data_IF_316798831129
#
_entry.id   IF_316798831129
#
_cell.length_a   1.000
_cell.length_b   1.000
_cell.length_c   1.000
_cell.angle_alpha   90.00
_cell.angle_beta   90.00
_cell.angle_gamma   90.00
#
_symmetry.space_group_name_H-M   'P 1'
#
loop_
_entity.id
_entity.type
_entity.pdbx_description
1 polymer ?
#
# COMPACT_ATOMS: atom_id res chain seq x y z
N UNK A 1 6.49 -12.03 17.65
CA UNK A 1 7.84 -13.05 17.23
C UNK A 1 8.27 -12.06 15.48
N UNK A 2 9.11 -12.11 15.29
CA UNK A 2 9.77 -11.92 14.14
C UNK A 2 9.39 -12.71 12.90
N UNK A 3 8.91 -11.65 12.20
CA UNK A 3 8.39 -12.28 10.83
C UNK A 3 8.70 -11.39 9.49
N UNK A 4 9.10 -11.76 8.14
CA UNK A 4 9.18 -11.37 7.34
C UNK A 4 7.88 -10.64 6.97
N UNK A 5 8.04 -9.08 6.01
CA UNK A 5 6.70 -8.55 5.49
C UNK A 5 5.79 -9.59 4.84
N UNK A 6 6.11 -10.72 3.89
CA UNK A 6 5.37 -11.28 3.45
C UNK A 6 4.68 -12.66 4.30
N UNK A 7 5.71 -13.18 5.38
CA UNK A 7 5.23 -13.80 6.24
C UNK A 7 3.92 -13.40 7.06
N UNK A 8 4.20 -12.18 7.77
CA UNK A 8 3.43 -10.97 8.31
C UNK A 8 1.62 -11.23 7.98
N UNK A 9 1.53 -10.67 6.46
CA UNK A 9 0.41 -10.93 5.38
C UNK A 9 0.17 -12.32 5.42
N UNK A 10 0.71 -13.74 5.47
CA UNK A 10 0.07 -14.81 5.28
C UNK A 10 -0.61 -14.86 6.97
N UNK A 11 0.45 -14.77 7.92
CA UNK A 11 -0.39 -14.96 9.30
C UNK A 11 -1.69 -14.21 9.47
N UNK A 12 -1.49 -12.91 8.80
CA UNK A 12 -2.71 -12.01 8.96
C UNK A 12 -4.04 -12.63 8.48
N UNK A 13 -4.15 -13.24 7.14
CA UNK A 13 -4.94 -13.79 6.56
C UNK A 13 -5.37 -15.42 7.10
N UNK A 14 -4.25 -15.66 7.49
CA UNK A 14 -4.63 -17.52 8.42
C UNK A 14 -4.94 -17.20 9.41
N UNK A 15 -4.90 -16.00 10.44
CA UNK A 15 -5.76 -15.93 11.65
C UNK A 15 -7.24 -15.46 11.25
N UNK A 16 -7.37 -14.76 10.22
CA UNK A 16 -8.98 -14.24 9.81
C UNK A 16 -9.56 -15.56 9.34
N UNK A 17 -8.89 -16.44 8.77
CA UNK A 17 -9.86 -17.67 8.43
C UNK A 17 -9.79 -18.46 9.48
N UNK A 18 -8.92 -18.36 10.17
CA UNK A 18 -9.14 -19.26 11.22
C UNK A 18 -10.44 -18.95 12.39
N UNK A 19 -10.45 -17.33 12.45
CA UNK A 19 -11.61 -16.71 13.26
C UNK A 19 -13.08 -16.90 12.46
N UNK A 20 -13.19 -16.69 11.29
CA UNK A 20 -14.35 -16.45 10.75
C UNK A 20 -14.13 -17.19 9.41
N UNK A 21 -15.45 -18.26 9.69
CA UNK A 21 -15.61 -18.93 8.72
C UNK A 21 -16.09 -18.56 7.24
N UNK A 22 -16.96 -17.39 7.02
CA UNK A 22 -17.25 -16.70 6.32
C UNK A 22 -15.90 -16.13 5.01
N UNK A 23 -15.02 -16.03 5.41
CA UNK A 23 -13.58 -15.83 5.18
C UNK A 23 -12.83 -16.84 4.32
N UNK A 24 -12.75 -16.29 3.21
CA UNK A 24 -12.13 -17.62 2.34
C UNK A 24 -11.44 -16.68 1.23
N UNK A 25 -10.38 -17.53 0.42
CA UNK A 25 -9.68 -16.99 -0.47
C UNK A 25 -9.82 -17.25 -1.98
N UNK A 26 -9.54 -16.56 -3.24
CA UNK A 26 -10.02 -17.04 -4.35
C UNK A 26 -8.88 -16.39 -5.23
N UNK A 27 -8.31 -16.85 -6.30
CA UNK A 27 -7.41 -16.56 -7.21
C UNK A 27 -6.50 -16.98 -8.11
N UNK A 28 -5.81 -16.80 -8.89
CA UNK A 28 -4.53 -17.60 -9.71
C UNK A 28 -3.83 -18.48 -8.60
N UNK A 29 -3.74 -19.91 -9.05
CA UNK A 29 -2.97 -20.80 -8.70
C UNK A 29 -2.23 -20.56 -7.02
N UNK A 30 -3.53 -19.90 -6.29
CA UNK A 30 -3.25 -19.56 -4.94
C UNK A 30 -3.70 -20.91 -3.90
N UNK A 31 -3.96 -22.08 -4.47
CA UNK A 31 -4.14 -23.37 -4.02
C UNK A 31 -2.73 -23.70 -3.69
N UNK A 32 -2.72 -25.18 -4.51
CA UNK A 32 -1.61 -26.20 -4.25
C UNK A 32 -0.33 -25.38 -4.67
N UNK A 33 -0.18 -24.64 -5.34
CA UNK A 33 0.88 -23.60 -5.95
C UNK A 33 1.09 -22.92 -4.76
N UNK A 34 0.00 -22.44 -3.84
CA UNK A 34 0.53 -21.74 -2.56
C UNK A 34 0.54 -20.00 -3.22
N UNK A 35 0.35 -19.47 -4.24
CA UNK A 35 0.17 -18.40 -4.46
C UNK A 35 1.90 -17.95 -5.25
N UNK A 36 1.86 -17.11 -6.46
CA UNK A 36 3.30 -16.83 -7.13
C UNK A 36 4.35 -16.47 -6.36
N UNK A 37 3.88 -15.43 -5.28
CA UNK A 37 4.93 -15.40 -3.70
C UNK A 37 4.53 -16.27 -2.51
N UNK A 38 4.00 -17.40 -2.57
CA UNK A 38 3.78 -17.64 -1.58
C UNK A 38 3.00 -17.73 -0.45
N UNK A 39 2.44 -16.47 -1.04
CA UNK A 39 1.64 -16.12 0.07
C UNK A 39 0.39 -16.87 1.27
N UNK A 40 -0.12 -17.81 0.09
CA UNK A 40 -1.28 -18.61 0.41
C UNK A 40 -0.86 -20.34 0.82
N UNK A 41 0.74 -20.37 0.53
CA UNK A 41 1.09 -22.03 0.77
C UNK A 41 0.99 -22.31 1.98
N UNK A 42 0.19 -23.69 2.17
CA UNK A 42 -0.01 -24.09 3.14
C UNK A 42 -1.57 -24.30 3.13
N UNK A 43 -2.24 -23.05 2.49
CA UNK A 43 -4.01 -22.82 3.15
C UNK A 43 -4.57 -23.91 2.74
N UNK A 44 -4.58 -24.49 1.48
CA UNK A 44 -5.73 -25.54 1.26
C UNK A 44 -5.34 -26.77 1.76
N UNK A 45 -4.18 -27.17 2.51
CA UNK A 45 -3.86 -28.16 3.25
C UNK A 45 -4.89 -28.21 4.60
N UNK A 46 -5.18 -26.84 5.49
CA UNK A 46 -5.71 -26.42 6.42
C UNK A 46 -7.32 -25.93 6.38
N UNK A 47 -7.14 -25.47 4.96
CA UNK A 47 -9.01 -25.00 4.87
C UNK A 47 -9.80 -25.47 3.59
N UNK A 48 -9.32 -26.14 3.13
CA UNK A 48 -10.07 -27.34 1.88
C UNK A 48 -10.11 -26.25 0.68
N UNK A 49 -10.04 -26.69 -0.22
CA UNK A 49 -10.54 -26.27 -1.56
C UNK A 49 -11.53 -25.66 -1.55
N UNK A 50 -12.35 -25.81 -0.70
CA UNK A 50 -14.16 -24.80 -0.81
C UNK A 50 -13.78 -23.37 -0.12
N UNK A 51 -12.64 -23.07 0.39
CA UNK A 51 -11.96 -22.09 0.77
C UNK A 51 -10.61 -20.90 0.47
N UNK A 52 -10.54 -22.08 -0.47
CA UNK A 52 -9.29 -21.82 -0.84
C UNK A 52 -9.04 -21.76 -2.49
N UNK A 53 -9.66 -21.33 -3.38
CA UNK A 53 -10.45 -21.54 -4.59
C UNK A 53 -9.14 -21.20 -5.78
N UNK A 54 -8.28 -22.08 -6.79
CA UNK A 54 -7.99 -21.92 -7.85
C UNK A 54 -8.92 -21.34 -8.94
N UNK A 55 -8.69 -20.17 -9.30
CA UNK A 55 -9.41 -20.01 -10.43
C UNK A 55 -8.89 -19.61 -11.63
N UNK A 56 -9.07 -19.79 -13.45
CA UNK A 56 -8.40 -19.15 -13.95
C UNK A 56 -7.96 -17.94 -14.28
N UNK A 57 -7.46 -17.58 -15.10
CA UNK A 57 -6.73 -16.01 -15.98
C UNK A 57 -7.84 -15.12 -16.13
N UNK A 58 -8.41 -14.76 -15.28
CA UNK A 58 -10.03 -14.20 -15.56
C UNK A 58 -10.47 -13.18 -14.10
N UNK A 59 -9.20 -11.88 -14.19
CA UNK A 59 -9.20 -10.54 -13.25
C UNK A 59 -10.65 -10.31 -12.71
N UNK A 60 -11.23 -9.90 -13.85
CA UNK A 60 -12.60 -9.49 -13.96
C UNK A 60 -13.30 -10.51 -13.29
N UNK A 61 -13.45 -11.90 -13.80
CA UNK A 61 -14.62 -12.54 -12.80
C UNK A 61 -14.09 -13.33 -11.58
N UNK A 62 -13.00 -12.91 -11.29
CA UNK A 62 -12.39 -13.22 -10.25
C UNK A 62 -12.86 -12.25 -9.35
N UNK A 63 -13.30 -10.68 -9.69
CA UNK A 63 -13.42 -9.85 -8.56
C UNK A 63 -15.28 -9.54 -9.01
N UNK A 64 -16.04 -10.28 -9.81
CA UNK A 64 -16.98 -10.78 -9.69
C UNK A 64 -17.93 -11.35 -9.21
N UNK A 65 -16.98 -12.96 -8.83
CA UNK A 65 -16.99 -13.86 -8.18
C UNK A 65 -17.08 -13.07 -6.18
N UNK A 66 -15.83 -12.52 -6.28
CA UNK A 66 -15.33 -11.97 -4.87
C UNK A 66 -16.90 -11.13 -3.75
N UNK A 67 -17.11 -10.05 -5.12
CA UNK A 67 -17.96 -9.04 -5.06
C UNK A 67 -19.23 -9.63 -4.65
N UNK A 68 -20.00 -10.89 -5.48
CA UNK A 68 -20.92 -11.31 -5.56
C UNK A 68 -21.38 -12.16 -4.23
N UNK A 69 -19.79 -13.56 -3.73
CA UNK A 69 -19.74 -13.56 -2.81
C UNK A 69 -19.86 -12.39 -1.60
N UNK A 70 -19.57 -11.52 -1.65
CA UNK A 70 -19.64 -10.72 -0.31
C UNK A 70 -21.07 -10.09 -0.14
N UNK A 71 -21.76 -9.93 -1.39
CA UNK A 71 -23.18 -9.88 -1.30
C UNK A 71 -24.27 -10.74 -0.37
N UNK A 72 -23.68 -11.97 -0.20
CA UNK A 72 -23.98 -13.07 0.38
C UNK A 72 -23.69 -13.41 2.06
N UNK A 73 -23.11 -12.47 2.11
CA UNK A 73 -22.65 -12.69 3.36
C UNK A 73 -21.21 -13.18 3.77
N UNK A 74 -20.39 -13.94 2.90
CA UNK A 74 -19.13 -13.66 2.74
C UNK A 74 -18.35 -12.75 2.92
N UNK A 75 -16.55 -13.01 3.48
CA UNK A 75 -15.55 -12.51 3.32
C UNK A 75 -14.61 -12.68 2.38
N UNK A 76 -14.82 -12.56 0.81
CA UNK A 76 -13.69 -12.85 0.32
C UNK A 76 -12.20 -11.83 -0.28
N UNK A 77 -11.42 -12.32 -0.45
CA UNK A 77 -9.78 -12.22 -0.08
C UNK A 77 -9.36 -12.53 -1.45
N UNK A 78 -9.19 -11.87 -2.54
CA UNK A 78 -9.52 -12.24 -3.91
C UNK A 78 -7.34 -11.65 -4.12
N UNK A 79 -6.91 -12.62 -4.51
CA UNK A 79 -5.57 -12.25 -5.31
C UNK A 79 -5.30 -12.48 -6.77
N UNK A 80 -4.24 -11.22 -7.08
CA UNK A 80 -4.00 -10.55 -8.19
C UNK A 80 -2.82 -11.16 -8.11
N UNK A 81 -1.88 -11.73 -9.21
CA UNK A 81 -0.82 -12.54 -8.95
C UNK A 81 0.26 -11.34 -9.27
N UNK A 82 0.07 -10.06 -10.34
CA UNK A 82 -0.03 -8.46 -9.62
C UNK A 82 -0.60 -7.93 -9.93
N UNK A 83 -0.56 -6.97 -9.44
CA UNK A 83 -1.68 -5.48 -9.58
C UNK A 83 -1.24 -4.67 -10.58
N UNK A 84 -0.45 -4.50 -11.15
CA UNK A 84 -0.38 -4.92 -12.61
C UNK A 84 -1.89 -5.54 -13.52
N UNK A 85 -2.15 -6.15 -13.14
CA UNK A 85 -3.61 -6.87 -13.66
C UNK A 85 -4.69 -6.49 -13.15
N UNK A 86 -5.06 -5.78 -12.15
CA UNK A 86 -6.04 -4.91 -11.85
C UNK A 86 -6.67 -4.31 -12.80
N UNK A 87 -6.04 -4.01 -13.70
CA UNK A 87 -6.80 -2.87 -14.52
C UNK A 87 -7.78 -3.59 -15.39
N UNK A 88 -7.34 -5.27 -15.89
CA UNK A 88 -8.20 -6.39 -16.58
C UNK A 88 -9.68 -6.04 -15.42
N UNK A 89 -9.98 -5.69 -14.34
CA UNK A 89 -10.55 -5.82 -13.43
C UNK A 89 -11.61 -4.43 -13.05
N UNK A 90 -10.97 -3.40 -13.55
CA UNK A 90 -11.31 -2.12 -13.45
C UNK A 90 -12.72 -1.59 -13.54
N UNK A 91 -13.87 -2.52 -14.57
CA UNK A 91 -15.17 -1.94 -14.89
C UNK A 91 -15.69 -2.82 -13.47
N UNK A 92 -15.26 -3.72 -12.77
CA UNK A 92 -15.81 -4.41 -12.22
C UNK A 92 -15.93 -3.69 -10.50
N UNK A 93 -14.63 -3.13 -10.44
CA UNK A 93 -14.15 -2.45 -9.20
C UNK A 93 -14.68 -0.95 -9.40
N UNK A 94 -14.33 -0.53 -10.10
CA UNK A 94 -14.91 0.84 -10.09
C UNK A 94 -16.49 1.30 -10.03
N UNK A 95 -17.04 0.73 -11.32
CA UNK A 95 -18.42 1.09 -11.11
C UNK A 95 -19.31 -0.43 -10.33
N UNK A 96 -19.37 -1.48 -9.92
CA UNK A 96 -19.48 -2.57 -8.93
C UNK A 96 -19.19 -1.97 -7.70
N UNK A 97 -18.05 -2.32 -7.04
CA UNK A 97 -17.83 -2.84 -5.84
C UNK A 97 -18.02 -1.41 -5.32
N UNK A 98 -17.19 -0.15 -5.94
CA UNK A 98 -16.75 0.90 -5.18
C UNK A 98 -18.42 1.47 -4.74
N UNK A 99 -19.36 1.46 -5.96
CA UNK A 99 -20.41 2.40 -5.69
C UNK A 99 -21.81 1.64 -5.11
N UNK A 100 -21.23 -0.20 -4.19
CA UNK A 100 -22.64 -0.87 -3.83
C UNK A 100 -23.28 0.14 -2.63
N UNK A 101 -22.18 0.10 -1.85
CA UNK A 101 -22.88 0.92 -0.56
C UNK A 101 -23.52 2.43 -0.76
N UNK A 102 -23.33 2.86 -1.31
CA UNK A 102 -23.73 4.48 -1.77
C UNK A 102 -25.32 4.01 -2.84
N UNK A 103 -25.16 3.33 -3.53
CA UNK A 103 -26.56 2.81 -4.31
C UNK A 103 -27.44 1.88 -3.79
N UNK A 104 -27.17 1.37 -2.53
CA UNK A 104 -27.71 0.41 -2.51
C UNK A 104 -28.08 0.03 -0.13
N UNK A 105 -26.81 1.21 0.00
CA UNK A 105 -26.77 1.00 1.32
C UNK A 105 -26.18 -0.27 2.02
N UNK A 106 -25.82 -1.33 0.92
CA UNK A 106 -24.96 -2.60 1.27
C UNK A 106 -23.58 -2.66 1.46
N UNK A 107 -23.46 -3.43 2.54
CA UNK A 107 -21.74 -3.67 2.67
C UNK A 107 -21.40 -4.59 1.27
N UNK A 108 -20.09 -4.13 1.27
CA UNK A 108 -19.49 -5.33 0.18
C UNK A 108 -18.03 -5.31 0.54
N UNK A 109 -18.38 -6.41 2.20
CA UNK A 109 -16.55 -7.06 2.56
C UNK A 109 -15.63 -7.57 1.95
N UNK A 110 -14.89 -7.14 0.80
CA UNK A 110 -14.20 -7.78 0.17
C UNK A 110 -12.78 -7.17 0.22
N UNK A 111 -11.85 -7.86 0.24
CA UNK A 111 -10.10 -7.44 -0.24
C UNK A 111 -9.81 -7.80 -1.25
N UNK A 112 -9.21 -7.19 -2.52
CA UNK A 112 -8.61 -7.02 -3.56
C UNK A 112 -6.71 -6.82 -3.07
N UNK A 113 -6.22 -8.07 -3.39
CA UNK A 113 -4.74 -8.20 -2.84
C UNK A 113 -4.14 -8.15 -4.03
N UNK A 114 -2.45 -8.03 -3.68
CA UNK A 114 -1.86 -8.42 -4.81
C UNK A 114 -0.05 -7.91 -4.68
N UNK A 115 0.86 -8.72 -5.09
CA UNK A 115 2.03 -7.27 -5.19
C UNK A 115 2.23 -6.27 -6.09
N UNK A 116 2.74 -5.42 -5.62
CA UNK A 116 2.92 -3.63 -6.64
C UNK A 116 4.49 -3.59 -6.98
N UNK A 117 4.80 -3.01 -7.71
CA UNK A 117 6.31 -2.17 -7.67
C UNK A 117 7.63 -2.05 -7.89
N UNK A 118 8.27 -1.64 -8.34
CA UNK A 118 9.50 -1.59 -8.47
C UNK A 118 10.59 -2.49 -7.75
N UNK A 119 11.68 -2.01 -7.94
CA UNK A 119 13.01 -2.54 -7.61
C UNK A 119 13.11 -4.09 -7.69
N UNK A 120 12.84 -4.76 -8.51
CA UNK A 120 12.63 -5.69 -9.06
C UNK A 120 12.58 -6.33 -10.76
N UNK A 121 12.96 -5.43 -11.03
CA UNK A 121 13.36 -5.40 -12.65
C UNK A 121 11.96 -6.31 -13.49
N UNK A 122 11.31 -6.18 -13.39
CA UNK A 122 9.67 -6.91 -13.73
C UNK A 122 9.35 -6.13 -15.02
N UNK A 123 9.81 -4.86 -15.17
CA UNK A 123 9.30 -4.27 -16.44
C UNK A 123 8.11 -3.79 -16.75
N UNK A 124 7.42 -3.01 -17.25
CA UNK A 124 6.23 -2.50 -17.62
C UNK A 124 5.01 -3.24 -17.05
N UNK A 125 5.08 -4.41 -16.80
CA UNK A 125 3.66 -5.06 -16.78
C UNK A 125 3.87 -5.63 -15.26
N UNK A 126 4.95 -5.33 -14.40
CA UNK A 126 5.20 -6.37 -13.27
C UNK A 126 5.73 -5.41 -12.70
N UNK A 127 5.53 -4.25 -12.24
CA UNK A 127 6.33 -3.02 -11.81
C UNK A 127 6.00 -2.04 -11.30
N UNK A 128 4.50 -2.11 -11.83
CA UNK A 128 3.64 -0.86 -11.66
C UNK A 128 2.56 -0.68 -9.89
N UNK A 129 2.82 0.76 -9.85
CA UNK A 129 1.98 1.06 -8.82
C UNK A 129 0.75 2.17 -9.03
N UNK A 130 -0.29 0.75 -9.20
CA UNK A 130 -1.40 1.52 -9.65
C UNK A 130 -2.43 2.02 -8.62
N UNK A 131 -2.28 2.23 -7.63
CA UNK A 131 -2.86 2.91 -6.77
C UNK A 131 -3.82 3.82 -6.69
N UNK A 132 -3.43 4.79 -7.65
CA UNK A 132 -4.11 6.33 -7.72
C UNK A 132 -5.22 6.11 -8.41
N UNK A 133 -5.27 4.89 -9.41
CA UNK A 133 -6.71 4.40 -10.22
C UNK A 133 -7.77 4.14 -9.53
N UNK A 134 -7.87 3.83 -8.07
CA UNK A 134 -8.68 3.33 -7.31
C UNK A 134 -9.02 4.49 -6.21
N UNK A 135 -7.92 5.27 -6.15
CA UNK A 135 -7.59 6.31 -4.79
C UNK A 135 -8.75 7.18 -5.54
N UNK A 136 -8.92 7.89 -6.61
CA UNK A 136 -9.88 8.64 -7.67
C UNK A 136 -11.29 7.75 -7.66
N UNK A 137 -11.45 6.97 -7.25
CA UNK A 137 -12.97 6.03 -6.95
C UNK A 137 -13.20 6.04 -5.78
N UNK A 138 -13.98 6.90 -5.29
CA UNK A 138 -14.88 7.12 -4.12
C UNK A 138 -15.64 5.92 -3.74
N UNK A 139 -15.42 5.30 -2.48
CA UNK A 139 -16.06 4.17 -1.87
C UNK A 139 -15.15 2.63 -2.00
N UNK A 140 -14.03 3.11 -2.04
CA UNK A 140 -12.91 1.79 -1.61
C UNK A 140 -11.33 2.54 -1.01
N UNK A 141 -11.11 1.66 0.05
CA UNK A 141 -10.40 1.82 0.55
C UNK A 141 -8.85 1.61 0.17
N UNK A 142 -7.99 2.33 -0.13
CA UNK A 142 -6.56 1.63 -0.49
C UNK A 142 -5.32 1.94 0.13
N UNK A 143 -4.74 0.63 0.83
CA UNK A 143 -3.76 0.33 1.57
C UNK A 143 -2.70 0.05 0.98
N UNK A 144 -1.12 0.35 1.52
CA UNK A 144 0.03 0.14 1.12
C UNK A 144 0.99 0.11 2.27
N UNK A 145 0.82 -0.84 3.57
CA UNK A 145 1.78 -1.24 4.81
C UNK A 145 3.29 -1.61 4.42
N UNK A 146 3.84 -0.23 4.69
CA UNK A 146 5.34 -0.74 4.71
C UNK A 146 6.19 -1.72 5.43
N UNK A 147 5.92 -2.67 6.44
CA UNK A 147 6.06 -2.96 7.74
C UNK A 147 5.98 -3.68 8.28
N UNK A 148 6.10 -4.95 8.60
CA UNK A 148 5.58 -6.17 8.77
C UNK A 148 4.51 -6.37 9.61
N UNK A 149 4.34 -5.28 11.01
CA UNK A 149 3.20 -5.13 11.66
C UNK A 149 2.34 -4.43 11.11
N UNK A 150 2.22 -3.06 10.64
CA UNK A 150 1.22 -3.20 9.70
C UNK A 150 0.73 -3.58 8.61
N UNK A 151 1.51 -4.58 8.00
CA UNK A 151 0.79 -5.52 7.17
C UNK A 151 0.31 -6.49 7.31
N UNK A 152 0.29 -6.99 9.05
CA UNK A 152 -0.63 -8.25 9.34
C UNK A 152 -1.77 -7.49 10.15
N UNK A 153 -1.49 -6.47 10.97
CA UNK A 153 -3.07 -5.37 11.35
C UNK A 153 -3.39 -4.70 10.54
N UNK A 154 -3.00 -4.44 9.27
CA UNK A 154 -4.23 -4.04 8.28
C UNK A 154 -4.83 -4.68 7.04
N UNK A 155 -4.09 -5.99 7.03
CA UNK A 155 -4.82 -6.87 6.19
C UNK A 155 -6.08 -7.37 7.14
N UNK A 156 -5.72 -8.09 8.34
CA UNK A 156 -6.98 -8.17 9.57
C UNK A 156 -7.79 -6.87 9.39
N UNK A 157 -7.50 -5.60 9.67
CA UNK A 157 -8.63 -4.58 9.65
C UNK A 157 -9.50 -4.95 8.15
N UNK A 158 -8.54 -5.04 7.11
CA UNK A 158 -9.42 -5.07 5.63
C UNK A 158 -10.10 -5.96 5.75
N UNK A 159 -10.21 -7.55 6.54
CA UNK A 159 -10.73 -8.24 6.19
C UNK A 159 -11.98 -8.12 7.05
N UNK A 160 -11.78 -7.25 8.43
CA UNK A 160 -12.59 -7.57 9.22
C UNK A 160 -13.59 -5.76 8.73
N UNK A 161 -13.53 -4.78 7.96
CA UNK A 161 -14.09 -4.32 7.19
C UNK A 161 -15.09 -4.29 6.17
N UNK A 162 -16.06 -3.71 6.43
CA UNK A 162 -17.86 -4.06 5.33
C UNK A 162 -17.33 -3.11 4.56
N UNK A 163 -16.76 -2.85 4.23
CA UNK A 163 -16.40 -1.78 2.75
C UNK A 163 -15.41 -2.27 1.95
N UNK A 164 -15.09 -2.25 0.54
CA UNK A 164 -14.15 -2.70 -0.43
C UNK A 164 -12.73 -2.00 0.12
N UNK A 165 -11.67 -3.23 0.00
CA UNK A 165 -10.47 -2.70 0.38
C UNK A 165 -9.58 -3.21 -0.71
N UNK A 166 -8.55 -2.15 -1.34
CA UNK A 166 -7.51 -2.29 -2.23
C UNK A 166 -6.06 -2.62 -1.43
N UNK A 167 -5.67 -3.45 -1.42
CA UNK A 167 -3.90 -3.84 -0.49
C UNK A 167 -2.92 -4.52 -1.31
N UNK A 168 -1.73 -2.89 -1.53
CA UNK A 168 -0.50 -3.16 -2.52
C UNK A 168 0.02 -3.88 -1.58
N UNK A 169 0.55 -4.87 -2.05
CA UNK A 169 1.64 -5.53 -1.38
C UNK A 169 3.26 -5.58 -1.90
N UNK A 170 4.36 -4.37 -1.50
CA UNK A 170 4.90 -4.25 -1.89
C UNK A 170 6.33 -5.53 -2.27
N UNK A 171 6.16 -6.19 -3.40
CA UNK A 171 7.19 -7.34 -3.40
C UNK A 171 8.44 -7.33 -3.14
N UNK A 172 9.04 -6.01 -3.67
CA UNK A 172 10.52 -6.03 -3.15
C UNK A 172 10.40 -5.84 -1.60
N UNK A 173 9.67 -5.70 -0.64
CA UNK A 173 9.50 -6.13 0.94
C UNK A 173 9.45 -7.23 1.31
N UNK A 174 9.14 -8.03 0.64
CA UNK A 174 8.66 -9.45 1.09
C UNK A 174 9.36 -10.05 1.71
N UNK A 175 10.48 -10.45 0.93
CA UNK A 175 11.61 -11.05 1.90
C UNK A 175 12.70 -10.66 2.66
N UNK A 176 12.63 -8.89 1.91
CA UNK A 176 13.85 -7.88 2.36
C UNK A 176 13.43 -7.53 4.19
N UNK A 177 12.08 -6.98 4.20
CA UNK A 177 12.01 -6.66 5.43
C UNK A 177 11.37 -7.33 6.68
N UNK A 178 12.50 -7.70 8.14
CA UNK A 178 11.99 -8.76 8.59
C UNK A 178 11.29 -7.38 10.11
N UNK A 179 10.64 -7.49 10.73
CA UNK A 179 9.86 -6.73 11.98
C UNK A 179 9.64 -7.64 13.04
N UNK A 180 9.37 -7.03 14.14
CA UNK A 180 8.78 -7.30 14.99
C UNK A 180 6.82 -7.65 14.84
N UNK A 181 6.39 -8.35 15.60
CA UNK A 181 5.12 -8.75 15.17
C UNK A 181 4.22 -9.47 16.00
N UNK A 182 3.08 -8.48 17.01
CA UNK A 182 2.53 -9.16 18.32
C UNK A 182 2.27 -10.65 18.23
N UNK A 183 2.44 -11.58 18.87
CA UNK A 183 1.51 -13.28 18.89
C UNK A 183 -0.47 -12.80 19.27
N UNK A 184 -0.62 -11.70 19.75
CA UNK A 184 -1.84 -11.34 20.25
C UNK A 184 -2.81 -10.48 19.05
N UNK A 185 -3.72 -10.86 19.05
CA UNK A 185 -4.70 -10.43 18.32
C UNK A 185 -4.84 -8.84 18.53
N UNK A 186 -4.34 -8.57 17.36
CA UNK A 186 -4.58 -6.89 16.84
C UNK A 186 -4.90 -6.27 15.59
N UNK A 187 -5.27 -5.38 15.16
CA UNK A 187 -5.36 -4.35 14.31
C UNK A 187 -5.01 -2.92 14.08
N UNK A 188 -4.15 -3.02 12.45
CA UNK A 188 -3.74 -0.93 12.44
C UNK A 188 -5.20 -0.52 12.05
N UNK A 189 -5.39 0.72 12.45
CA UNK A 189 -6.61 1.42 12.12
C UNK A 189 -6.24 1.84 10.37
N UNK A 190 -7.25 1.22 9.70
CA UNK A 190 -7.65 2.43 8.33
C UNK A 190 -7.67 3.21 8.12
N UNK A 191 -6.72 4.41 7.80
CA UNK A 191 -6.93 6.00 7.35
C UNK A 191 -6.42 6.71 8.51
N UNK A 192 -5.21 5.89 9.19
CA UNK A 192 -4.57 6.06 10.09
C UNK A 192 -3.01 6.00 10.17
N UNK A 193 -2.10 7.21 9.63
CA UNK A 193 -0.74 7.45 9.33
C UNK A 193 0.00 7.28 10.82
N UNK A 194 0.88 7.26 10.72
CA UNK A 194 2.01 7.04 11.98
C UNK A 194 3.44 7.83 11.61
N UNK A 195 3.92 8.28 12.36
CA UNK A 195 5.63 8.85 12.77
C UNK A 195 6.05 7.23 12.40
N UNK A 196 7.32 6.79 11.47
CA UNK A 196 8.09 6.22 11.81
C UNK A 196 9.19 6.52 11.52
N UNK A 197 10.06 7.57 11.61
CA UNK A 197 11.11 8.08 12.35
C UNK A 197 10.85 10.38 12.94
N UNK A 198 10.59 9.75 14.11
CA UNK A 198 10.90 11.27 14.53
C UNK A 198 11.80 12.27 13.98
N UNK A 199 11.21 13.65 14.02
CA UNK A 199 12.62 14.42 13.87
C UNK A 199 11.82 16.37 13.77
N UNK A 200 12.74 16.98 13.37
CA UNK A 200 12.34 18.42 13.67
C UNK A 200 12.54 19.77 12.48
N UNK A 201 13.11 19.30 11.14
CA UNK A 201 13.98 20.11 10.14
C UNK A 201 12.90 20.27 9.28
N UNK A 202 12.82 19.06 8.61
CA UNK A 202 12.02 18.70 7.80
C UNK A 202 10.92 17.51 7.19
N UNK A 203 9.74 17.66 7.03
CA UNK A 203 8.72 16.16 7.25
C UNK A 203 8.98 15.79 5.90
N UNK A 204 8.81 14.24 5.77
CA UNK A 204 8.78 13.59 4.62
C UNK A 204 7.89 12.52 4.68
N UNK A 205 6.98 12.93 4.11
CA UNK A 205 5.35 12.13 3.59
C UNK A 205 5.65 10.96 2.60
N UNK A 206 5.41 10.05 3.03
CA UNK A 206 5.74 8.72 2.02
C UNK A 206 4.39 7.64 2.79
N UNK A 207 4.85 6.31 1.81
CA UNK A 207 4.39 5.29 1.81
C UNK A 207 5.03 3.78 1.38
N UNK A 208 4.57 2.18 1.62
CA UNK A 208 5.16 1.26 0.78
C UNK A 208 6.48 1.43 1.21
N UNK A 209 7.49 1.05 0.30
CA UNK A 209 8.95 0.99 0.45
C UNK A 209 9.43 2.37 0.43
N UNK A 210 8.91 3.34 -0.26
CA UNK A 210 10.12 4.43 0.16
C UNK A 210 9.72 4.76 1.74
N UNK A 211 8.94 4.12 2.38
CA UNK A 211 9.31 4.66 3.78
C UNK A 211 10.72 4.23 4.33
N UNK A 212 11.58 2.79 3.69
CA UNK A 212 12.47 2.17 3.92
C UNK A 212 13.80 3.06 3.03
N UNK A 213 13.35 3.34 2.12
CA UNK A 213 14.41 4.77 1.66
C UNK A 213 14.38 5.75 2.26
N UNK A 214 13.19 6.43 3.04
CA UNK A 214 13.09 8.06 3.84
C UNK A 214 13.96 7.70 5.20
N UNK A 215 13.93 6.55 5.40
CA UNK A 215 14.93 5.75 6.85
C UNK A 215 16.01 6.27 6.33
N UNK A 216 16.39 4.92 5.52
CA UNK A 216 17.79 5.42 5.08
C UNK A 216 18.71 6.54 4.79
N UNK A 217 17.71 7.16 3.86
CA UNK A 217 18.33 9.26 4.25
C UNK A 217 18.10 9.72 5.61
N UNK A 218 17.02 9.17 6.53
CA UNK A 218 17.49 10.05 7.68
C UNK A 218 18.87 9.97 8.57
N UNK A 219 18.88 8.45 8.21
CA UNK A 219 20.24 8.45 9.10
C UNK A 219 21.09 9.05 8.33
N UNK A 220 21.77 8.73 7.02
CA UNK A 220 22.55 9.57 6.55
C UNK A 220 22.69 11.61 6.89
N UNK A 221 21.42 12.01 6.42
CA UNK A 221 21.43 13.23 6.51
C UNK A 221 21.39 13.61 8.39
N UNK A 222 21.06 12.96 9.47
CA UNK A 222 21.03 13.05 10.81
C UNK A 222 23.17 13.07 10.86
N UNK A 223 23.99 12.34 10.38
CA UNK A 223 25.00 13.01 10.67
C UNK A 223 26.07 14.41 10.24
N UNK A 224 24.52 14.44 9.49
CA UNK A 224 24.91 16.35 8.99
C UNK A 224 23.89 17.09 9.83
N UNK A 225 23.42 17.35 10.52
CA UNK A 225 22.72 17.99 11.19
C UNK A 225 21.69 18.26 10.95
N UNK A 226 21.06 17.21 9.90
CA UNK A 226 19.51 17.42 9.23
C UNK A 226 18.75 16.28 9.65
N UNK A 227 17.60 16.87 10.48
CA UNK A 227 16.62 15.71 11.33
C UNK A 227 15.13 15.81 10.43
N UNK A 228 15.24 14.12 9.77
CA UNK A 228 14.04 14.22 9.13
C UNK A 228 12.58 13.52 9.98
N UNK A 229 11.81 14.16 9.99
CA UNK A 229 10.56 13.43 10.47
C UNK A 229 10.22 12.40 9.06
N UNK A 230 9.44 11.42 9.44
CA UNK A 230 9.01 10.65 8.63
C UNK A 230 7.58 9.96 9.00
N UNK A 231 6.38 10.56 8.52
CA UNK A 231 5.33 9.92 8.16
C UNK A 231 5.05 9.06 7.48
N UNK A 232 4.68 8.08 7.52
CA UNK A 232 4.25 6.55 7.09
C UNK A 232 2.91 6.74 7.10
N UNK A 233 2.13 7.13 5.60
CA UNK A 233 0.70 7.35 5.55
C UNK A 233 -0.19 5.99 5.66
N UNK A 234 0.76 4.21 5.46
CA UNK A 234 -0.02 3.17 5.64
C UNK A 234 -1.16 3.32 4.42
N UNK A 235 -1.95 4.14 4.72
CA UNK A 235 -3.14 4.27 3.83
C UNK A 235 -3.14 5.48 2.90
N UNK A 236 -3.47 5.16 1.67
CA UNK A 236 -3.50 6.33 0.58
C UNK A 236 -5.36 6.76 0.01
N UNK A 237 -6.07 6.14 0.88
CA UNK A 237 -7.38 6.72 0.88
C UNK A 237 -8.33 5.46 2.03
N UNK A 238 -8.88 6.42 2.89
CA UNK A 238 -8.91 7.64 2.86
C UNK A 238 -7.51 8.31 3.45
N UNK A 239 -7.05 9.56 3.18
CA UNK A 239 -5.54 9.76 3.99
C UNK A 239 -6.18 10.34 4.89
N UNK A 240 -4.49 10.46 5.65
CA UNK A 240 -5.00 10.71 7.68
C UNK A 240 -4.31 12.54 7.29
N UNK A 241 -5.74 13.25 7.03
CA UNK A 241 -5.27 14.69 6.43
C UNK A 241 -4.85 15.27 8.20
N UNK A 242 -5.39 14.98 9.17
CA UNK A 242 -4.57 15.68 10.32
C UNK A 242 -3.25 15.01 10.63
N UNK A 243 -3.13 13.84 10.40
CA UNK A 243 -1.49 14.04 10.80
C UNK A 243 -0.73 14.10 9.38
N UNK A 244 -0.69 14.45 8.24
CA UNK A 244 -0.36 15.33 7.16
C UNK A 244 -0.12 16.80 7.84
N UNK A 245 -1.18 17.72 8.32
CA UNK A 245 -1.00 18.83 8.44
C UNK A 245 -0.27 19.21 10.16
N UNK A 246 -0.31 18.18 10.96
CA UNK A 246 0.23 18.43 11.77
C UNK A 246 1.82 17.99 11.60
N UNK A 247 2.08 17.22 11.24
CA UNK A 247 4.00 16.82 10.13
C UNK A 247 4.33 18.47 9.76
N UNK A 248 3.37 18.91 8.77
CA UNK A 248 3.67 20.00 8.29
C UNK A 248 4.01 21.49 9.42
N UNK A 249 3.42 21.78 10.25
CA UNK A 249 2.95 22.28 11.19
C UNK A 249 4.77 22.26 12.14
N UNK A 250 5.00 21.00 12.39
CA UNK A 250 6.46 20.72 13.32
C UNK A 250 7.35 20.96 12.52
N UNK A 251 7.53 21.03 11.08
CA UNK A 251 8.79 20.85 10.62
C UNK A 251 8.62 22.37 10.06
N UNK A 252 7.96 22.89 9.07
CA UNK A 252 7.67 23.88 8.14
C UNK A 252 8.07 23.49 7.00
N UNK A 253 8.93 22.34 6.89
CA UNK A 253 9.38 22.11 5.39
C UNK A 253 8.64 21.01 4.82
N UNK A 254 8.54 20.74 3.74
CA UNK A 254 7.80 19.22 3.25
C UNK A 254 8.38 18.40 2.32
N UNK A 255 8.63 17.23 1.76
CA UNK A 255 9.23 16.62 1.09
C UNK A 255 8.21 15.62 1.16
N UNK A 256 7.27 15.19 -0.20
CA UNK A 256 6.69 13.98 -0.37
C UNK A 256 7.21 13.12 -1.60
N UNK A 257 6.98 12.02 -1.03
CA UNK A 257 8.10 10.97 -1.66
C UNK A 257 7.27 9.39 -2.10
N UNK A 258 7.38 9.49 -3.74
CA UNK A 258 6.19 8.26 -3.85
C UNK A 258 6.94 7.58 -5.28
N UNK A 259 6.93 6.43 -5.14
CA UNK A 259 7.36 5.53 -6.24
C UNK A 259 6.52 5.41 -7.55
N UNK A 260 5.37 5.96 -7.22
CA UNK A 260 4.48 6.33 -8.71
C UNK A 260 4.90 7.35 -9.67
N UNK A 261 4.43 7.72 -10.51
CA UNK A 261 4.61 8.80 -11.91
C UNK A 261 4.27 10.05 -11.27
N UNK A 262 5.25 10.82 -11.34
CA UNK A 262 5.30 12.38 -10.94
C UNK A 262 3.84 13.07 -11.41
N UNK A 263 3.13 13.15 -12.42
CA UNK A 263 1.95 13.34 -13.13
C UNK A 263 1.07 12.45 -12.98
N UNK A 264 -0.26 13.14 -11.91
CA UNK A 264 -1.08 12.11 -11.23
C UNK A 264 -0.84 11.49 -10.10
N UNK A 265 0.21 11.60 -9.43
CA UNK A 265 0.86 10.67 -8.02
C UNK A 265 0.40 11.80 -7.37
N UNK A 266 0.17 11.02 -5.93
CA UNK A 266 0.07 11.36 -4.79
C UNK A 266 0.35 12.61 -4.22
N UNK A 267 1.36 12.49 -4.65
CA UNK A 267 2.60 14.05 -4.29
C UNK A 267 1.41 14.93 -4.57
N UNK A 268 0.20 15.28 -5.75
CA UNK A 268 -0.11 16.27 -6.14
C UNK A 268 -1.69 16.51 -5.07
N UNK A 269 -2.02 15.06 -4.30
CA UNK A 269 -3.29 15.45 -3.52
C UNK A 269 -2.78 15.90 -2.14
N UNK A 270 -1.53 15.20 -2.02
CA UNK A 270 -0.98 15.85 -0.42
C UNK A 270 -1.06 17.16 -0.39
N UNK A 271 -0.38 17.90 -1.49
CA UNK A 271 0.00 19.33 -2.14
C UNK A 271 -1.34 20.29 -1.90
N UNK A 272 -2.06 19.59 -2.32
CA UNK A 272 -3.27 19.86 -2.37
C UNK A 272 -4.13 20.57 -1.00
N UNK A 273 -3.79 19.06 -0.76
CA UNK A 273 -4.14 19.38 1.97
C UNK A 273 -3.23 20.00 2.01
N UNK A 274 -1.94 20.20 1.94
CA UNK A 274 -0.91 21.13 2.41
C UNK A 274 -1.80 22.90 2.37
N UNK A 275 -1.74 22.90 0.98
CA UNK A 275 -1.86 24.51 0.71
C UNK A 275 -3.50 24.52 1.25
N UNK A 276 -3.81 23.97 1.51
CA UNK A 276 -5.82 24.16 1.67
C UNK A 276 -5.66 24.53 3.24
N UNK A 277 -4.80 23.59 3.98
CA UNK A 277 -4.96 23.72 5.53
C UNK A 277 -3.78 23.63 6.05
N UNK A 278 -2.57 24.15 5.79
CA UNK A 278 -1.24 24.43 6.30
C UNK A 278 -0.29 25.11 5.52
N UNK A 279 -0.63 26.14 4.64
CA UNK A 279 0.36 26.84 3.84
C UNK A 279 0.73 28.14 4.10
N UNK A 280 0.39 28.74 5.50
CA UNK A 280 0.48 29.88 6.30
C UNK A 280 1.77 29.30 7.03
N UNK A 281 1.98 27.85 7.23
CA UNK A 281 3.07 26.97 8.20
C UNK A 281 4.10 26.39 7.05
N UNK A 282 4.18 26.89 5.66
CA UNK A 282 5.45 26.30 5.00
C UNK A 282 6.44 27.57 5.04
N UNK A 283 7.84 27.10 5.16
CA UNK A 283 9.33 27.99 5.16
C UNK A 283 9.76 27.87 4.41
N UNK A 284 9.22 27.24 2.78
CA UNK A 284 9.55 26.77 1.67
C UNK A 284 8.62 26.33 0.63
N UNK A 285 8.97 25.78 -0.50
CA UNK A 285 8.23 24.78 -1.35
C UNK A 285 7.90 23.66 -1.20
N UNK A 286 7.00 22.97 -1.14
CA UNK A 286 6.84 21.58 -1.14
C UNK A 286 7.55 21.16 -2.38
N UNK A 287 8.35 19.86 -1.89
CA UNK A 287 9.34 19.19 -2.54
C UNK A 287 8.71 18.02 -2.81
N UNK A 288 8.55 17.45 -4.22
CA UNK A 288 8.12 16.09 -4.69
C UNK A 288 8.97 15.74 -5.14
N UNK A 289 9.47 14.17 -4.73
CA UNK A 289 10.48 12.98 -5.50
C UNK A 289 9.50 11.88 -5.48
N UNK A 290 9.38 11.33 -7.23
CA UNK A 290 8.48 10.70 -7.41
C UNK A 290 8.80 9.82 -8.83
N UNK A 291 8.48 8.64 -9.39
CA UNK A 291 8.98 7.89 -10.58
C UNK A 291 9.21 9.31 -11.94
N UNK A 292 9.52 8.84 -12.88
CA UNK A 292 9.31 9.15 -13.88
C UNK A 292 8.10 9.06 -14.62
N UNK A 293 7.48 9.97 -15.49
CA UNK A 293 6.69 10.17 -16.38
C UNK A 293 6.78 8.90 -17.59
N UNK A 294 7.03 8.18 -17.38
CA UNK A 294 7.34 6.91 -18.44
C UNK A 294 7.30 5.49 -17.80
N UNK A 295 7.00 4.68 -18.75
CA UNK A 295 7.04 2.99 -18.45
C UNK A 295 8.28 2.28 -17.55
N UNK A 296 7.66 1.58 -17.08
CA UNK A 296 8.88 1.05 -16.42
C UNK A 296 9.78 0.22 -16.72
N UNK A 297 10.97 0.82 -17.12
CA UNK A 297 12.20 -0.16 -17.89
C UNK A 297 12.43 -1.49 -16.95
N UNK A 298 12.70 -2.56 -18.09
CA UNK A 298 13.31 -3.93 -17.34
C UNK A 298 15.08 -3.95 -16.84
N UNK A 299 15.34 -3.37 -17.77
CA UNK A 299 17.09 -3.18 -17.60
C UNK A 299 17.22 -2.06 -16.14
N UNK A 300 18.07 -2.68 -15.34
CA UNK A 300 18.22 -2.46 -13.95
C UNK A 300 18.60 -1.27 -13.63
N UNK A 301 19.94 -0.76 -14.79
CA UNK A 301 20.20 1.06 -14.51
C UNK A 301 18.90 1.74 -15.13
N UNK A 302 18.40 1.40 -16.21
CA UNK A 302 17.55 2.31 -16.37
C UNK A 302 15.99 2.08 -15.34
N UNK A 303 15.81 1.06 -14.90
CA UNK A 303 14.69 1.41 -13.45
C UNK A 303 15.52 1.80 -12.51
N UNK A 304 16.63 1.57 -11.91
CA UNK A 304 17.74 2.75 -10.79
C UNK A 304 17.18 4.21 -11.64
N UNK A 305 17.63 4.62 -12.67
CA UNK A 305 17.37 5.99 -13.19
C UNK A 305 15.46 6.34 -12.92
N UNK A 306 14.62 5.82 -13.21
CA UNK A 306 13.17 5.61 -13.49
C UNK A 306 12.85 5.60 -11.89
N UNK A 307 13.36 5.25 -11.08
CA UNK A 307 12.57 4.91 -9.64
C UNK A 307 13.19 5.94 -8.66
N UNK A 308 12.52 6.70 -7.79
CA UNK A 308 13.31 7.53 -7.00
C UNK A 308 14.37 6.77 -6.22
N UNK A 309 15.43 7.07 -5.34
CA UNK A 309 16.94 6.77 -4.89
C UNK A 309 16.76 7.47 -3.64
N UNK A 310 17.61 7.16 -2.39
CA UNK A 310 18.11 7.39 -1.02
C UNK A 310 18.83 8.75 -1.79
N UNK A 311 19.42 8.74 -2.97
CA UNK A 311 20.32 10.03 -2.75
C UNK A 311 19.61 11.22 -3.44
N UNK A 312 18.31 11.20 -4.05
CA UNK A 312 17.35 11.78 -4.79
C UNK A 312 16.54 12.78 -3.07
N UNK A 313 16.65 11.58 -2.29
CA UNK A 313 16.00 12.58 -1.15
C UNK A 313 17.13 13.36 -0.44
N UNK A 314 18.40 13.19 -0.39
CA UNK A 314 19.48 13.36 0.36
C UNK A 314 19.29 14.90 -0.03
N UNK A 315 19.43 14.44 -1.50
CA UNK A 315 20.30 15.79 -2.41
C UNK A 315 19.22 17.14 -2.32
N UNK A 316 17.85 16.46 -2.14
CA UNK A 316 16.83 17.55 -1.87
C UNK A 316 16.39 18.18 -0.81
N UNK A 317 16.75 17.33 0.23
CA UNK A 317 16.65 17.55 1.94
C UNK A 317 17.32 19.05 2.21
N UNK A 318 18.92 18.20 1.58
CA UNK A 318 20.19 19.64 1.76
C UNK A 318 20.20 20.84 0.86
N UNK A 319 18.89 20.74 0.00
CA UNK A 319 18.81 21.99 -0.49
C UNK A 319 17.53 22.79 0.07
N UNK A 320 16.11 21.84 0.26
CA UNK A 320 15.11 22.56 1.28
C UNK A 320 16.02 23.02 2.14
N UNK A 321 16.69 22.56 3.35
CA UNK A 321 17.53 23.02 4.48
C UNK A 321 17.90 24.43 4.41
N UNK A 322 18.54 24.96 3.72
CA UNK A 322 18.80 25.98 3.16
C UNK A 322 17.58 27.30 3.40
N UNK A 323 16.37 27.03 2.62
CA UNK A 323 15.24 27.63 2.56
C UNK A 323 15.01 28.27 4.11
#
# INVERSE_FOLDING_TARGET
MQLTYLEAIRQGIWEEMDRDPSVFCLGEDIGIYGGAFKVTDGFIDRFGPERVIDTPIAESAIVGAAFGASLTGMRPVAEFQFMDFIGCAFNQISNMVAKTHYLWGAPAPLVLRGPSGGYVHGGPFHSQNPEMWFVHNPGLKVICPATPYDAKGLIKAAIRDNNPCIFFEHKYLYRRIKGEVPVEDYVVPIGKATIAREGRDISVITYAAMVHSALEAGEILSKEGIDLEILDLRTVSPLDREAITQTVKKTNKVIILHEHSRTGGLAGEIAAIINEEAFDDLDGPIVRIAGLDSAIPFSPPQEEHYLPQVRDLVREARHLKDY
#
